data_IF_052740291754
#
_entry.id   IF_052740291754
#
_cell.length_a   1.000
_cell.length_b   1.000
_cell.length_c   1.000
_cell.angle_alpha   90.00
_cell.angle_beta   90.00
_cell.angle_gamma   90.00
#
_symmetry.space_group_name_H-M   'P 1'
#
loop_
_entity.id
_entity.type
_entity.pdbx_description
1 polymer ?
#
# COMPACT_ATOMS: atom_id res chain seq x y z
N UNK A 1 -12.02 8.45 29.23
CA UNK A 1 -11.55 7.33 29.75
C UNK A 1 -12.37 6.10 29.26
N UNK A 2 -12.45 5.52 28.43
CA UNK A 2 -13.03 4.12 27.89
C UNK A 2 -13.63 4.03 26.46
N UNK A 3 -13.44 4.46 25.38
CA UNK A 3 -13.58 4.03 24.65
C UNK A 3 -12.89 3.66 23.18
N UNK A 4 -11.22 3.93 23.67
CA UNK A 4 -10.39 3.37 22.73
C UNK A 4 -10.45 1.37 23.01
N UNK A 5 -10.62 1.36 24.24
CA UNK A 5 -10.68 -0.18 24.74
C UNK A 5 -11.70 -0.84 24.36
N UNK A 6 -12.74 -0.15 24.18
CA UNK A 6 -14.04 -1.11 23.46
C UNK A 6 -13.69 -1.49 21.68
N UNK A 7 -13.14 -0.69 20.80
CA UNK A 7 -13.06 -0.86 20.04
C UNK A 7 -12.20 -1.95 19.29
N UNK A 8 -10.79 -2.11 20.55
CA UNK A 8 -10.08 -2.80 20.25
C UNK A 8 -10.47 -4.62 20.49
N UNK A 9 -11.09 -4.51 21.90
CA UNK A 9 -11.97 -5.85 21.78
C UNK A 9 -13.31 -6.46 21.21
N UNK A 10 -13.42 -5.61 20.41
CA UNK A 10 -14.59 -5.92 19.73
C UNK A 10 -14.34 -6.37 18.58
N UNK A 11 -13.03 -6.22 17.80
CA UNK A 11 -11.98 -6.42 16.54
C UNK A 11 -11.67 -8.18 17.00
N UNK A 12 -11.08 -8.11 18.22
CA UNK A 12 -10.48 -9.35 18.56
C UNK A 12 -12.05 -10.29 18.56
N UNK A 13 -12.89 -10.00 19.27
CA UNK A 13 -13.98 -10.63 18.95
C UNK A 13 -14.65 -11.22 18.09
N UNK A 14 -14.67 -10.41 17.25
CA UNK A 14 -14.94 -10.35 15.89
C UNK A 14 -14.35 -11.49 14.93
N UNK A 15 -12.93 -11.33 15.21
CA UNK A 15 -12.16 -11.99 14.32
C UNK A 15 -11.92 -13.70 14.90
N UNK A 16 -12.06 -13.89 16.43
CA UNK A 16 -12.50 -15.48 17.11
C UNK A 16 -14.11 -15.72 16.44
N UNK A 17 -14.83 -14.68 16.60
CA UNK A 17 -16.40 -15.61 15.82
C UNK A 17 -16.61 -15.85 14.59
N UNK A 18 -15.73 -14.66 13.94
CA UNK A 18 -15.35 -15.33 11.93
C UNK A 18 -14.60 -16.53 11.84
N UNK A 19 -13.52 -16.71 12.75
CA UNK A 19 -12.59 -18.16 12.57
C UNK A 19 -13.94 -19.16 12.91
N UNK A 20 -14.45 -19.04 14.23
CA UNK A 20 -15.37 -20.24 14.40
C UNK A 20 -16.56 -20.52 13.56
N UNK A 21 -17.00 -19.08 13.05
CA UNK A 21 -18.13 -19.90 12.51
C UNK A 21 -17.49 -20.81 10.56
N UNK A 22 -15.85 -20.10 10.80
CA UNK A 22 -15.83 -20.93 9.23
C UNK A 22 -14.55 -21.68 9.38
N UNK A 23 -14.40 -22.54 10.80
CA UNK A 23 -13.75 -23.17 11.08
C UNK A 23 -12.19 -23.25 11.02
N UNK A 24 -11.98 -22.03 10.55
CA UNK A 24 -10.33 -21.34 10.52
C UNK A 24 -9.68 -20.71 11.57
N UNK A 25 -8.64 -21.59 12.57
CA UNK A 25 -8.08 -20.59 13.21
C UNK A 25 -7.26 -19.83 12.80
N UNK A 26 -6.65 -18.80 13.13
CA UNK A 26 -5.49 -17.49 12.92
C UNK A 26 -4.37 -18.09 13.33
N UNK A 27 -3.67 -19.07 12.25
CA UNK A 27 -2.78 -19.98 12.33
C UNK A 27 -2.37 -20.86 11.35
N UNK A 28 -3.24 -21.63 10.95
CA UNK A 28 -3.70 -22.75 9.77
C UNK A 28 -3.59 -22.95 8.49
N UNK A 29 -3.00 -21.29 8.34
CA UNK A 29 -2.79 -21.22 6.68
C UNK A 29 -1.29 -21.22 6.53
N UNK A 30 -1.34 -21.80 5.45
CA UNK A 30 0.29 -21.54 4.54
C UNK A 30 0.50 -20.51 4.59
N UNK A 31 1.65 -19.88 5.02
CA UNK A 31 2.47 -18.82 4.64
C UNK A 31 3.57 -18.65 3.55
N UNK A 32 4.00 -18.03 3.15
CA UNK A 32 4.60 -17.53 2.10
C UNK A 32 6.02 -17.68 2.52
N UNK A 33 6.08 -17.38 3.04
CA UNK A 33 8.23 -18.05 4.08
C UNK A 33 7.80 -19.23 4.36
N UNK A 34 6.91 -20.12 3.94
CA UNK A 34 6.88 -21.85 4.46
C UNK A 34 6.92 -22.77 3.23
N UNK A 35 7.01 -22.13 1.82
CA UNK A 35 6.48 -22.26 1.16
C UNK A 35 7.46 -23.29 0.36
N UNK A 36 8.04 -24.17 -0.13
CA UNK A 36 9.14 -24.66 -1.18
C UNK A 36 8.49 -24.56 -2.47
N UNK A 37 9.64 -23.63 -2.69
CA UNK A 37 9.03 -22.94 -3.83
C UNK A 37 9.59 -23.97 -5.07
N UNK A 38 10.36 -25.12 -4.70
CA UNK A 38 10.51 -26.55 -5.94
C UNK A 38 9.23 -26.99 -7.00
N UNK A 39 8.22 -26.81 -5.41
CA UNK A 39 7.16 -27.59 -5.76
C UNK A 39 6.28 -26.99 -6.47
N UNK A 40 6.42 -25.69 -6.59
CA UNK A 40 5.23 -24.27 -6.65
C UNK A 40 4.85 -24.76 -8.47
N UNK A 41 3.59 -24.29 -8.85
CA UNK A 41 3.18 -24.20 -10.16
C UNK A 41 4.02 -22.67 -11.11
N UNK A 42 4.35 -22.81 -12.27
CA UNK A 42 4.83 -21.82 -12.75
C UNK A 42 4.22 -20.41 -12.21
N UNK A 43 2.78 -20.51 -12.75
CA UNK A 43 2.18 -19.53 -12.19
C UNK A 43 2.17 -19.18 -10.98
N UNK A 44 2.40 -19.70 -9.82
CA UNK A 44 2.80 -19.52 -8.26
C UNK A 44 4.04 -18.68 -8.22
N UNK A 45 4.58 -19.19 -9.23
CA UNK A 45 6.40 -18.80 -8.79
C UNK A 45 6.25 -17.28 -9.26
N UNK A 46 5.57 -16.95 -10.76
CA UNK A 46 5.51 -16.01 -11.12
C UNK A 46 4.46 -14.88 -9.85
N UNK A 47 4.14 -15.24 -9.29
CA UNK A 47 3.25 -14.40 -8.49
C UNK A 47 4.37 -13.99 -7.27
N UNK A 48 5.21 -14.77 -6.82
CA UNK A 48 5.86 -14.81 -5.59
C UNK A 48 7.23 -14.17 -6.55
N UNK A 49 7.48 -14.20 -7.36
CA UNK A 49 8.63 -12.79 -7.83
C UNK A 49 8.54 -11.65 -8.06
N UNK A 50 6.98 -11.45 -8.20
CA UNK A 50 6.28 -9.86 -7.94
C UNK A 50 6.31 -9.56 -7.03
N UNK A 51 5.29 -10.47 -6.00
CA UNK A 51 5.21 -10.07 -5.08
C UNK A 51 6.67 -9.85 -3.94
N UNK A 52 7.75 -10.18 -4.43
CA UNK A 52 9.14 -10.07 -3.27
C UNK A 52 9.36 -8.52 -4.22
N UNK A 53 9.12 -7.94 -5.01
CA UNK A 53 8.76 -6.47 -5.29
C UNK A 53 8.40 -5.75 -4.61
N UNK A 54 6.99 -6.11 -4.40
CA UNK A 54 6.09 -5.40 -3.59
C UNK A 54 5.64 -6.15 -2.44
N UNK A 55 6.06 -5.62 -1.25
CA UNK A 55 6.19 -6.74 -0.41
C UNK A 55 5.30 -5.77 0.65
N UNK A 56 5.13 -4.64 0.96
CA UNK A 56 4.03 -3.90 1.49
C UNK A 56 2.77 -3.63 0.64
N UNK A 57 2.58 -4.16 -0.26
CA UNK A 57 1.00 -3.68 -1.42
C UNK A 57 0.44 -4.81 -1.73
N UNK A 58 -1.05 -4.97 -1.47
CA UNK A 58 -1.54 -6.65 -2.11
C UNK A 58 -2.21 -6.32 -3.50
N UNK A 59 -1.66 -7.52 -3.86
CA UNK A 59 -1.51 -7.73 -5.61
C UNK A 59 -2.75 -8.03 -5.89
N UNK A 60 -3.56 -7.51 -6.65
CA UNK A 60 -4.44 -7.87 -7.51
C UNK A 60 -4.14 -8.69 -9.12
N UNK A 61 -3.77 -10.12 -8.87
CA UNK A 61 -3.26 -10.55 -9.86
C UNK A 61 -4.07 -10.90 -10.93
N UNK A 62 -4.01 -11.02 -12.11
CA UNK A 62 -4.84 -11.33 -13.26
C UNK A 62 -4.88 -12.21 -13.40
N UNK A 63 -5.96 -13.52 -12.93
CA UNK A 63 -6.06 -15.01 -13.46
C UNK A 63 -7.76 -14.69 -14.25
N UNK A 64 -8.17 -15.10 -15.53
CA UNK A 64 -9.06 -14.69 -16.53
C UNK A 64 -9.86 -13.55 -16.42
N UNK A 65 -11.20 -13.79 -15.84
CA UNK A 65 -12.13 -13.03 -15.37
C UNK A 65 -12.17 -12.36 -14.57
N UNK A 66 -10.97 -12.60 -13.46
CA UNK A 66 -10.71 -12.48 -11.82
C UNK A 66 -9.43 -11.06 -11.94
N UNK A 67 -9.22 -11.25 -10.68
CA UNK A 67 -8.12 -10.68 -10.03
C UNK A 67 -7.91 -11.18 -8.68
N UNK A 68 -6.86 -12.37 -8.14
CA UNK A 68 -6.60 -12.77 -7.56
C UNK A 68 -6.07 -12.60 -6.27
N UNK A 69 -5.96 -13.29 -5.50
CA UNK A 69 -5.19 -13.05 -4.00
C UNK A 69 -4.86 -13.99 -3.38
N UNK A 70 -3.23 -13.73 -3.12
CA UNK A 70 -2.86 -14.98 -2.12
C UNK A 70 -2.28 -15.05 -1.12
N UNK A 71 -1.82 -15.93 -0.28
CA UNK A 71 -1.37 -15.86 1.10
C UNK A 71 -1.62 -14.74 1.96
N UNK A 72 -0.98 -14.01 2.69
CA UNK A 72 -1.20 -13.16 3.48
C UNK A 72 -2.04 -12.01 2.78
N UNK A 73 -2.00 -11.81 1.58
CA UNK A 73 -3.11 -10.52 0.69
C UNK A 73 -4.49 -10.94 0.46
N UNK A 74 -4.48 -12.47 0.56
CA UNK A 74 -6.10 -12.91 0.56
C UNK A 74 -6.50 -13.18 1.87
N UNK A 75 -5.48 -13.36 2.97
CA UNK A 75 -6.09 -13.38 4.23
C UNK A 75 -6.88 -11.77 4.18
N UNK A 76 -6.21 -10.68 4.30
CA UNK A 76 -6.00 -9.31 4.84
C UNK A 76 -6.89 -9.10 3.51
N UNK A 77 -7.40 -9.35 2.28
CA UNK A 77 -8.14 -8.70 1.21
C UNK A 77 -9.86 -9.39 1.31
N UNK A 78 -9.69 -10.66 2.38
CA UNK A 78 -11.01 -11.09 2.31
C UNK A 78 -11.56 -11.13 3.77
N UNK A 79 -10.57 -10.41 4.84
CA UNK A 79 -11.73 -9.69 5.75
C UNK A 79 -11.81 -8.40 5.63
N UNK A 80 -10.90 -7.31 4.62
CA UNK A 80 -10.89 -6.24 4.46
C UNK A 80 -12.63 -5.92 3.67
N UNK A 81 -12.72 -6.84 2.80
CA UNK A 81 -13.36 -6.67 1.80
C UNK A 81 -14.80 -7.39 2.05
N UNK A 82 -14.88 -8.34 2.46
CA UNK A 82 -15.91 -9.53 3.14
C UNK A 82 -16.24 -10.14 2.48
N UNK A 83 -14.97 -10.82 1.81
CA UNK A 83 -14.77 -12.02 0.26
C UNK A 83 -14.66 -13.44 1.26
N UNK A 84 -15.38 -14.57 0.71
CA UNK A 84 -14.83 -15.47 1.03
C UNK A 84 -13.91 -16.27 0.88
N UNK A 85 -12.75 -16.39 2.08
CA UNK A 85 -11.35 -17.05 1.99
C UNK A 85 -11.99 -18.85 0.98
N UNK A 86 -10.65 -18.69 0.15
CA UNK A 86 -10.71 -20.30 -0.49
C UNK A 86 -9.49 -20.60 -0.50
N UNK A 87 -8.90 -21.93 -1.00
CA UNK A 87 -7.79 -22.76 -1.06
C UNK A 87 -7.70 -22.91 -2.86
N UNK A 88 -6.27 -22.61 -3.43
CA UNK A 88 -6.14 -22.51 -4.72
C UNK A 88 -5.03 -23.87 -4.48
N UNK A 89 -5.06 -24.93 -5.69
CA UNK A 89 -3.94 -25.77 -5.74
C UNK A 89 -2.82 -24.95 -6.59
N UNK A 90 -1.65 -24.97 -5.80
CA UNK A 90 -0.31 -23.98 -6.21
C UNK A 90 0.73 -24.72 -6.84
N UNK A 91 0.69 -26.40 -6.75
CA UNK A 91 1.62 -27.59 -6.97
C UNK A 91 2.35 -28.36 -5.71
N UNK A 92 1.58 -27.94 -4.62
CA UNK A 92 1.60 -28.08 -3.47
C UNK A 92 0.01 -29.04 -2.91
N UNK A 93 0.73 -29.90 -2.09
CA UNK A 93 -0.82 -31.16 -1.50
C UNK A 93 -1.49 -30.24 -0.49
N UNK A 94 -1.43 -29.24 -0.15
CA UNK A 94 -1.70 -28.17 0.72
C UNK A 94 -2.64 -27.21 -0.51
N UNK A 95 -3.44 -26.63 0.30
CA UNK A 95 -4.06 -25.62 -0.92
C UNK A 95 -3.61 -24.71 -0.12
N UNK A 96 -3.57 -23.45 -1.08
CA UNK A 96 -2.61 -22.27 -0.49
C UNK A 96 -4.04 -21.14 -0.45
N UNK A 97 -4.37 -20.08 0.64
CA UNK A 97 -5.23 -18.78 0.89
C UNK A 97 -5.15 -18.20 -0.63
N UNK A 98 -6.86 -18.13 -0.97
CA UNK A 98 -7.38 -17.08 -1.95
C UNK A 98 -8.27 -16.71 -1.80
N UNK A 99 -8.43 -15.66 -2.22
CA UNK A 99 -9.76 -14.59 -2.35
C UNK A 99 -9.35 -13.87 -3.51
N UNK A 100 -10.89 -13.58 -4.11
CA UNK A 100 -10.51 -12.62 -5.85
C UNK A 100 -12.40 -12.12 -5.92
N UNK A 101 -11.87 -10.90 -6.78
CA UNK A 101 -13.00 -10.13 -7.58
C UNK A 101 -13.00 -10.45 -8.12
N UNK A 102 -13.96 -10.04 -9.24
CA UNK A 102 -14.27 -9.62 -10.46
C UNK A 102 -13.41 -8.68 -11.31
N UNK A 103 -13.16 -9.15 -12.67
CA UNK A 103 -12.11 -7.74 -13.13
C UNK A 103 -13.31 -7.13 -13.31
N UNK A 104 -14.38 -6.77 -13.98
CA UNK A 104 -15.11 -5.97 -14.24
C UNK A 104 -15.74 -4.72 -13.35
N UNK A 105 -15.59 -5.63 -12.02
CA UNK A 105 -15.87 -4.93 -10.87
C UNK A 105 -15.18 -4.30 -9.55
N UNK A 106 -13.74 -4.43 -10.40
CA UNK A 106 -12.71 -4.63 -9.36
C UNK A 106 -12.63 -3.55 -8.51
N UNK A 107 -12.80 -2.04 -9.24
CA UNK A 107 -12.68 -0.62 -9.00
C UNK A 107 -13.08 -0.42 -7.16
N UNK A 108 -14.03 -1.10 -7.23
CA UNK A 108 -15.33 -1.18 -6.05
C UNK A 108 -14.50 -2.00 -4.79
N UNK A 109 -13.70 -2.83 -5.18
CA UNK A 109 -12.87 -3.47 -3.65
C UNK A 109 -11.74 -2.96 -3.76
N UNK A 110 -11.23 -2.18 -4.87
CA UNK A 110 -9.63 -1.79 -4.64
C UNK A 110 -9.89 -0.62 -3.65
N UNK A 111 -11.26 0.77 -4.44
CA UNK A 111 -11.62 2.00 -3.67
C UNK A 111 -11.42 2.07 -2.25
N UNK A 112 -12.12 0.60 -1.60
CA UNK A 112 -12.43 -0.18 -0.42
C UNK A 112 -11.18 0.00 0.27
N UNK A 113 -10.05 -0.92 0.01
CA UNK A 113 -8.86 -0.96 -0.18
C UNK A 113 -8.04 0.28 -0.11
N UNK A 114 -7.81 0.75 -0.35
CA UNK A 114 -7.78 2.50 -1.09
C UNK A 114 -7.76 3.43 0.55
N UNK A 115 -9.17 2.98 0.32
CA UNK A 115 -9.78 4.08 2.02
C UNK A 115 -9.11 3.60 3.09
N UNK A 116 -8.85 2.41 3.28
CA UNK A 116 -8.64 1.93 4.60
C UNK A 116 -7.05 1.83 4.35
N UNK A 117 -6.67 2.45 3.82
CA UNK A 117 -4.82 2.80 3.85
C UNK A 117 -3.81 1.89 3.23
N UNK A 118 -4.73 0.51 2.55
CA UNK A 118 -3.75 -0.20 1.96
C UNK A 118 -3.25 0.14 0.48
N UNK A 119 -2.18 -0.50 -0.08
CA UNK A 119 -1.32 0.12 -0.96
C UNK A 119 -1.62 -1.40 -1.80
N UNK A 120 -2.23 -1.13 -3.58
CA UNK A 120 -2.41 -2.24 -4.08
C UNK A 120 -1.95 -2.03 -5.52
N UNK A 121 -1.24 -3.14 -6.17
CA UNK A 121 -0.67 -3.65 -7.30
C UNK A 121 -1.65 -4.26 -7.94
N UNK A 122 -1.74 -3.72 -9.51
CA UNK A 122 -2.71 -4.09 -10.62
C UNK A 122 -1.45 -5.15 -11.13
N UNK A 123 -2.11 -6.50 -11.23
CA UNK A 123 -0.93 -7.19 -11.88
C UNK A 123 -1.38 -7.55 -13.07
N UNK A 124 -1.60 -7.49 -14.28
CA UNK A 124 -1.82 -7.49 -15.73
C UNK A 124 -1.52 -9.01 -16.16
N UNK A 125 -1.97 -8.99 -17.45
CA UNK A 125 -1.23 -10.23 -18.43
C UNK A 125 -0.64 -9.18 -19.18
N UNK A 126 0.48 -9.49 -19.78
CA UNK A 126 1.23 -8.62 -20.83
C UNK A 126 1.16 -9.11 -22.43
N UNK A 127 0.44 -10.23 -22.68
CA UNK A 127 0.02 -10.96 -23.74
C UNK A 127 -0.96 -11.43 -23.82
N UNK A 128 -1.51 -11.60 -25.09
CA UNK A 128 -3.03 -12.55 -24.95
C UNK A 128 -2.65 -14.47 -25.00
N UNK A 129 -3.38 -14.10 -24.20
CA UNK A 129 -3.72 -15.93 -23.38
C UNK A 129 -3.64 -16.92 -24.78
N UNK A 130 -4.04 -16.52 -26.17
CA UNK A 130 -3.98 -17.07 -27.20
C UNK A 130 -2.89 -17.01 -28.00
N UNK A 131 -2.00 -15.99 -27.92
CA UNK A 131 -0.83 -16.14 -28.64
C UNK A 131 -0.03 -16.43 -27.32
N UNK A 132 0.07 -16.38 -26.45
CA UNK A 132 1.21 -17.16 -25.69
C UNK A 132 1.72 -18.00 -25.52
N UNK A 133 2.78 -18.88 -25.68
CA UNK A 133 3.34 -20.40 -26.29
C UNK A 133 4.05 -20.61 -24.88
N UNK A 134 3.06 -20.93 -23.76
CA UNK A 134 2.95 -21.43 -22.79
C UNK A 134 2.42 -20.42 -21.57
N UNK A 135 2.90 -20.18 -20.52
CA UNK A 135 2.31 -19.12 -19.42
C UNK A 135 2.32 -18.00 -19.90
N UNK A 136 1.31 -17.49 -19.49
CA UNK A 136 1.11 -15.76 -19.71
C UNK A 136 1.86 -15.15 -19.08
N UNK A 137 2.75 -14.19 -19.54
CA UNK A 137 3.77 -13.30 -19.08
C UNK A 137 2.82 -12.25 -18.07
N UNK A 138 3.18 -11.75 -16.93
CA UNK A 138 2.41 -10.84 -15.81
C UNK A 138 3.36 -9.83 -15.46
N UNK A 139 2.59 -8.37 -15.51
CA UNK A 139 3.64 -7.35 -14.67
C UNK A 139 2.91 -6.26 -14.28
N UNK A 140 3.23 -5.84 -13.44
CA UNK A 140 2.51 -4.69 -12.20
C UNK A 140 2.46 -3.62 -13.42
N UNK A 141 0.97 -2.82 -14.00
CA UNK A 141 0.73 -2.11 -14.62
C UNK A 141 0.79 -0.46 -14.03
N UNK A 142 0.44 -0.63 -12.92
CA UNK A 142 -0.45 0.46 -11.37
C UNK A 142 -0.16 -0.33 -10.12
N UNK A 143 0.67 0.86 -9.74
CA UNK A 143 0.32 0.42 -8.01
C UNK A 143 -0.60 1.86 -7.57
N UNK A 144 -1.65 1.73 -6.81
CA UNK A 144 -2.37 2.71 -6.54
C UNK A 144 -2.27 2.71 -5.02
N UNK A 145 -2.65 4.04 -4.35
CA UNK A 145 -2.23 4.17 -2.64
C UNK A 145 -3.52 5.28 -2.43
N UNK A 146 -3.60 5.76 -1.46
CA UNK A 146 -4.45 6.93 -1.18
C UNK A 146 -4.50 8.03 -1.56
N UNK A 147 -2.90 8.67 -2.00
CA UNK A 147 -2.31 9.44 -2.16
C UNK A 147 -2.63 9.85 -4.15
N UNK A 148 -1.91 8.58 -4.78
CA UNK A 148 -1.71 8.26 -6.24
C UNK A 148 -3.22 7.99 -6.93
N UNK A 149 -4.29 7.73 -6.07
CA UNK A 149 -5.66 7.34 -6.96
C UNK A 149 -6.31 8.68 -7.59
N UNK A 150 -6.01 8.03 -8.82
CA UNK A 150 -6.78 9.33 -10.02
C UNK A 150 -8.29 8.62 -10.46
N UNK A 151 -9.16 9.39 -9.07
CA UNK A 151 -10.54 9.45 -9.37
C UNK A 151 -11.09 10.84 -10.26
N UNK A 152 -12.17 10.75 -10.97
CA UNK A 152 -13.40 11.28 -11.38
C UNK A 152 -13.77 12.21 -10.59
N UNK A 153 -13.25 12.10 -9.52
CA UNK A 153 -13.64 12.68 -7.67
C UNK A 153 -13.55 13.83 -7.78
N UNK A 154 -12.84 14.31 -8.83
CA UNK A 154 -11.47 15.61 -8.93
C UNK A 154 -13.39 16.70 -9.29
N UNK A 155 -14.37 15.87 -9.32
CA UNK A 155 -15.59 17.18 -9.38
C UNK A 155 -15.35 17.85 -7.89
N UNK A 156 -15.53 17.19 -6.70
CA UNK A 156 -15.44 18.09 -5.22
C UNK A 156 -14.51 18.60 -5.45
N UNK A 157 -13.28 19.17 -5.85
CA UNK A 157 -12.37 20.16 -5.70
C UNK A 157 -11.38 19.82 -4.29
N UNK A 158 -11.11 18.30 -4.16
CA UNK A 158 -9.81 18.41 -3.56
C UNK A 158 -8.83 17.79 -3.62
N UNK A 159 -7.50 18.46 -3.65
CA UNK A 159 -6.05 18.06 -4.00
C UNK A 159 -6.28 16.33 -3.45
N UNK A 160 -5.33 15.60 -3.69
CA UNK A 160 -4.94 14.95 -3.48
C UNK A 160 -3.25 14.93 -2.82
N UNK A 161 -2.81 15.63 -2.12
CA UNK A 161 -1.29 15.83 -1.74
C UNK A 161 -0.60 14.65 -1.25
N UNK A 162 0.37 14.12 -1.72
CA UNK A 162 1.34 13.10 -1.20
C UNK A 162 2.45 13.81 -1.04
N UNK A 163 3.19 13.79 0.03
CA UNK A 163 4.19 14.74 0.73
C UNK A 163 5.42 13.41 0.81
N UNK A 164 6.61 14.29 1.41
CA UNK A 164 7.61 13.66 1.62
C UNK A 164 8.15 14.49 3.11
N UNK A 165 8.30 13.80 4.53
CA UNK A 165 9.09 14.76 5.42
C UNK A 165 10.50 14.18 5.89
N UNK A 166 11.73 14.84 5.71
CA UNK A 166 13.14 14.66 5.92
C UNK A 166 13.38 15.10 7.26
N UNK A 167 13.29 14.17 8.64
CA UNK A 167 14.15 14.85 9.60
C UNK A 167 15.85 14.77 9.43
N UNK A 168 15.94 16.04 9.67
CA UNK A 168 17.93 16.67 9.89
C UNK A 168 18.00 16.69 11.31
N UNK A 169 17.22 16.76 11.85
CA UNK A 169 17.12 16.34 13.52
C UNK A 169 17.20 18.24 14.16
N UNK A 170 17.88 18.86 13.11
CA UNK A 170 17.07 20.23 13.67
C UNK A 170 16.37 20.50 12.77
N UNK A 171 16.15 20.35 12.09
CA UNK A 171 14.74 20.95 11.09
C UNK A 171 14.13 19.75 10.30
N UNK A 172 13.00 20.06 10.07
CA UNK A 172 12.22 19.11 9.13
C UNK A 172 11.96 19.61 7.63
N UNK A 173 13.09 18.54 6.74
CA UNK A 173 12.46 19.32 4.68
C UNK A 173 11.15 19.14 4.84
N UNK A 174 10.05 19.38 4.07
CA UNK A 174 8.63 19.22 3.47
C UNK A 174 8.96 19.12 2.47
N UNK A 175 8.47 18.00 1.48
CA UNK A 175 7.82 18.11 0.26
C UNK A 175 6.44 17.49 -0.34
N UNK A 176 5.66 18.28 -1.17
CA UNK A 176 4.38 17.46 -1.36
C UNK A 176 3.91 17.64 -2.53
N UNK A 177 3.31 17.07 -3.89
CA UNK A 177 2.73 17.19 -4.77
C UNK A 177 1.22 17.12 -4.76
N UNK A 178 0.88 17.43 -6.03
CA UNK A 178 -0.60 17.00 -6.70
C UNK A 178 -0.70 16.08 -8.26
N UNK A 179 -0.34 14.76 -7.46
CA UNK A 179 -0.18 13.95 -8.57
C UNK A 179 -1.24 14.54 -9.85
N UNK A 180 -2.15 14.86 -9.60
CA UNK A 180 -3.00 15.17 -10.75
C UNK A 180 -2.75 16.43 -11.49
N UNK A 181 -2.53 17.67 -11.27
CA UNK A 181 -1.75 18.86 -11.34
C UNK A 181 -0.36 18.73 -11.81
N UNK A 182 0.34 18.07 -11.46
CA UNK A 182 2.13 18.12 -11.21
C UNK A 182 2.38 19.16 -10.05
N UNK A 183 1.42 20.02 -9.26
CA UNK A 183 2.03 21.00 -8.90
C UNK A 183 2.76 20.65 -7.86
N UNK A 184 3.84 21.63 -7.36
CA UNK A 184 5.13 20.66 -6.17
C UNK A 184 5.63 21.71 -5.61
N UNK A 185 5.60 21.29 -4.15
CA UNK A 185 6.16 22.36 -2.91
C UNK A 185 6.78 21.75 -2.38
N UNK A 186 8.33 22.55 -1.77
CA UNK A 186 8.89 21.71 -0.99
C UNK A 186 9.95 23.42 0.15
N UNK A 187 9.79 23.12 1.04
CA UNK A 187 10.20 23.91 2.04
C UNK A 187 10.69 23.51 3.70
N UNK A 188 11.71 24.46 4.31
CA UNK A 188 11.92 23.77 5.75
C UNK A 188 11.25 24.53 6.59
N UNK A 189 11.06 24.23 8.04
CA UNK A 189 11.04 24.22 9.15
C UNK A 189 11.37 23.72 10.19
N UNK A 190 11.60 24.64 11.08
CA UNK A 190 12.04 24.50 12.60
C UNK A 190 11.65 23.16 12.95
N UNK A 191 12.38 22.44 13.60
CA UNK A 191 12.45 20.90 14.65
C UNK A 191 11.45 21.09 15.78
N UNK A 192 9.91 20.96 15.12
CA UNK A 192 9.06 21.23 16.16
C UNK A 192 8.46 20.47 15.74
N UNK A 193 7.62 19.29 16.48
CA UNK A 193 6.69 18.04 15.90
C UNK A 193 5.45 18.89 15.88
N UNK A 194 4.78 19.83 16.99
CA UNK A 194 3.40 20.44 16.63
C UNK A 194 3.62 21.55 15.16
N UNK A 195 4.69 22.18 14.99
CA UNK A 195 4.78 23.32 13.82
C UNK A 195 4.63 22.21 12.49
N UNK A 196 5.24 20.93 12.56
CA UNK A 196 5.31 19.70 11.35
C UNK A 196 3.72 19.00 11.33
N UNK A 197 3.14 19.14 12.27
CA UNK A 197 1.75 18.04 12.45
C UNK A 197 0.90 19.08 12.10
N UNK A 198 0.92 20.46 12.11
CA UNK A 198 0.02 21.76 11.50
C UNK A 198 0.33 22.10 10.51
N UNK A 199 1.60 21.84 9.89
CA UNK A 199 1.33 22.08 8.26
C UNK A 199 1.13 21.09 7.49
N UNK A 200 1.32 19.62 8.05
CA UNK A 200 0.94 18.48 7.41
C UNK A 200 -0.76 18.76 7.47
N UNK A 201 -2.01 19.10 8.48
CA UNK A 201 -2.69 19.24 8.44
C UNK A 201 -3.45 20.36 7.61
N UNK A 202 -2.95 21.56 7.82
CA UNK A 202 -3.26 22.53 7.44
C UNK A 202 -3.38 22.68 4.92
N UNK A 203 -2.17 21.69 4.95
CA UNK A 203 -1.70 21.40 3.40
C UNK A 203 -3.20 19.96 2.64
N UNK A 204 -3.33 19.68 4.14
CA UNK A 204 -4.50 18.58 3.38
C UNK A 204 -3.82 17.19 2.98
N UNK A 205 -2.65 17.19 3.03
CA UNK A 205 -1.47 15.73 2.75
C UNK A 205 -2.27 14.85 2.93
N UNK A 206 -2.50 13.52 2.46
CA UNK A 206 -2.90 12.36 2.99
C UNK A 206 -2.02 11.32 3.47
N UNK A 207 -0.90 11.51 2.12
CA UNK A 207 0.04 10.26 2.25
C UNK A 207 1.83 10.71 2.57
N UNK A 208 2.20 10.14 3.14
CA UNK A 208 3.88 10.67 3.66
C UNK A 208 4.72 9.58 3.42
N UNK A 209 5.57 10.03 2.68
CA UNK A 209 6.87 9.35 2.82
C UNK A 209 7.81 10.27 3.94
N UNK A 210 8.47 8.86 5.07
CA UNK A 210 8.81 9.77 5.89
C UNK A 210 10.16 9.09 6.13
N UNK A 211 11.59 9.34 6.90
CA UNK A 211 12.65 8.98 7.37
C UNK A 211 12.95 8.66 8.70
N UNK A 212 13.58 7.52 9.33
CA UNK A 212 13.27 6.69 10.42
C UNK A 212 13.78 7.52 11.47
N UNK A 213 14.32 8.60 11.44
CA UNK A 213 14.50 9.95 12.82
C UNK A 213 12.91 10.37 13.45
N UNK A 214 12.17 10.56 12.06
CA UNK A 214 11.05 11.12 12.60
C UNK A 214 10.07 10.54 13.90
N UNK A 215 9.85 11.19 14.77
CA UNK A 215 9.04 10.59 15.98
C UNK A 215 8.19 10.08 16.18
N UNK A 216 8.10 8.89 16.48
CA UNK A 216 7.05 7.50 16.72
C UNK A 216 5.57 8.39 16.93
N UNK A 217 5.13 9.35 17.84
CA UNK A 217 4.12 10.13 18.33
C UNK A 217 3.99 10.66 17.37
N UNK A 218 4.65 11.69 16.53
CA UNK A 218 4.39 12.30 15.80
C UNK A 218 3.42 11.41 14.39
N UNK A 219 3.97 10.31 14.18
CA UNK A 219 3.21 9.29 13.22
C UNK A 219 2.21 8.87 13.74
N UNK A 220 2.12 8.43 14.77
CA UNK A 220 1.21 7.69 15.38
C UNK A 220 -0.19 8.75 15.60
N UNK A 221 -0.01 10.17 15.74
CA UNK A 221 -0.88 11.66 15.70
C UNK A 221 -1.36 11.59 14.62
N UNK A 222 -0.60 11.35 13.28
CA UNK A 222 -0.71 11.45 12.21
C UNK A 222 -1.72 10.09 11.26
N UNK A 223 -1.38 9.17 11.78
CA UNK A 223 -2.26 8.04 11.29
C UNK A 223 -3.67 8.42 11.98
N UNK A 224 -3.61 8.45 13.29
CA UNK A 224 -4.92 8.16 14.15
C UNK A 224 -5.94 9.34 14.00
N UNK A 225 -5.16 10.51 14.13
CA UNK A 225 -5.74 11.64 14.08
C UNK A 225 -6.31 12.28 13.13
N UNK A 226 -5.09 12.25 11.87
CA UNK A 226 -5.64 12.97 10.77
C UNK A 226 -5.47 12.09 9.56
N UNK A 227 -5.92 10.73 9.81
CA UNK A 227 -5.88 9.74 9.00
C UNK A 227 -5.12 9.88 7.98
N UNK A 228 -3.72 10.17 7.73
CA UNK A 228 -2.74 10.50 6.87
C UNK A 228 -1.87 8.73 6.96
N UNK A 229 -1.85 8.67 5.58
CA UNK A 229 -0.97 7.32 5.37
C UNK A 229 0.15 7.36 5.41
N UNK A 230 1.07 6.93 6.57
CA UNK A 230 2.49 7.23 6.59
C UNK A 230 3.59 5.90 6.35
N UNK A 231 4.46 6.21 5.32
CA UNK A 231 5.24 5.36 4.89
C UNK A 231 6.80 5.67 5.49
N UNK A 232 7.22 4.64 6.65
CA UNK A 232 8.70 4.83 6.67
C UNK A 232 9.69 4.69 5.62
N UNK A 233 10.82 4.79 5.00
CA UNK A 233 11.36 4.36 3.93
C UNK A 233 12.72 5.82 3.98
N UNK A 234 14.26 5.00 4.15
CA UNK A 234 15.00 5.67 3.88
C UNK A 234 15.99 5.58 2.52
N UNK A 235 15.65 4.73 2.07
CA UNK A 235 16.24 4.27 0.34
C UNK A 235 15.98 5.62 -0.25
N UNK A 236 14.67 5.96 -0.22
CA UNK A 236 14.38 6.69 -1.61
C UNK A 236 15.22 8.22 -1.36
N UNK A 237 15.43 8.54 -0.12
CA UNK A 237 16.41 10.00 -0.27
C UNK A 237 18.23 9.92 -1.14
N UNK A 238 18.36 8.95 -1.61
CA UNK A 238 19.47 7.99 -2.06
C UNK A 238 19.82 8.46 -4.03
N UNK A 239 18.57 8.78 -4.01
CA UNK A 239 18.34 8.57 -5.47
C UNK A 239 18.01 9.89 -6.32
N UNK A 240 19.04 10.13 -7.50
CA UNK A 240 19.47 11.04 -8.05
C UNK A 240 18.91 11.13 -9.53
N UNK A 241 18.28 9.79 -9.82
CA UNK A 241 17.63 9.98 -11.30
C UNK A 241 17.27 10.66 -11.86
N UNK A 242 16.46 11.81 -10.94
CA UNK A 242 15.44 12.76 -11.12
C UNK A 242 16.51 14.40 -11.11
N UNK A 243 17.55 14.46 -11.07
CA UNK A 243 18.29 15.48 -10.65
C UNK A 243 18.07 16.76 -11.28
N UNK A 244 17.10 17.17 -12.55
CA UNK A 244 16.74 18.27 -13.14
C UNK A 244 15.36 18.87 -12.45
N UNK A 245 15.17 17.91 -11.22
CA UNK A 245 13.61 18.43 -10.35
C UNK A 245 14.13 19.89 -9.97
N UNK A 246 15.54 19.43 -9.30
CA UNK A 246 16.07 20.57 -8.12
C UNK A 246 17.53 21.05 -8.88
N UNK A 247 17.72 21.39 -9.54
CA UNK A 247 19.17 21.96 -10.05
C UNK A 247 19.23 23.20 -10.29
N UNK A 248 18.38 23.87 -9.86
CA UNK A 248 18.19 25.20 -10.04
C UNK A 248 17.70 25.76 -8.15
N UNK A 249 17.58 24.40 -7.45
CA UNK A 249 17.80 24.37 -6.06
C UNK A 249 19.11 24.79 -5.14
N UNK A 250 19.09 25.76 -4.40
CA UNK A 250 20.75 26.03 -3.46
C UNK A 250 20.70 25.71 -2.25
N UNK A 251 19.49 25.80 -1.68
CA UNK A 251 19.26 24.73 -0.49
C UNK A 251 19.34 23.16 -0.51
N UNK A 252 20.69 22.85 0.89
CA UNK A 252 20.81 21.21 -0.07
C UNK A 252 19.72 20.11 1.15
N UNK A 253 19.21 21.08 2.03
CA UNK A 253 18.24 20.73 2.75
C UNK A 253 16.76 20.34 1.67
N UNK A 254 16.56 21.56 1.13
CA UNK A 254 15.23 21.13 -0.01
C UNK A 254 15.94 20.08 -0.74
N UNK A 255 17.05 19.89 -1.53
CA UNK A 255 17.27 18.92 -2.37
C UNK A 255 17.49 17.90 -1.68
N UNK A 256 17.85 17.05 -0.88
CA UNK A 256 17.55 15.86 0.05
C UNK A 256 16.20 15.60 -0.12
N UNK A 257 15.40 16.86 0.82
CA UNK A 257 13.77 16.54 0.61
C UNK A 257 13.14 16.14 -0.92
N UNK A 258 13.81 16.84 -1.63
CA UNK A 258 13.07 15.96 -3.10
C UNK A 258 13.75 15.05 -3.76
N UNK A 259 14.73 14.38 -3.39
CA UNK A 259 15.16 13.36 -3.56
C UNK A 259 14.11 12.52 -3.58
#
# INVERSE_FOLDING_TARGET
KSYHSIRFFFCQELDLLYNNIYGLKDGDYMKRSEVDKSKLSPMMLQYLKIKEQYEDTILFYRIGDFYEMFFEDAITASRELELTLTGKSAGLEERVPMCGVPHHAYQVYLDKLIDKGYKVAIVEQLEDPKDAKGMVDRGVIQVVTKGTRLDDSLASGDNNYVGNVYDFEYCYGISYCDVSTGYFYAFVIDHDSNLLLKEIANRGIIELIVNSPVDRGVITTLRNLYNVVVTIRDDVYENDDYHFVYDDVSDVRIVTTIK
#
